data_IF_397793675653
#
_entry.id   IF_397793675653
#
_cell.length_a   1.000
_cell.length_b   1.000
_cell.length_c   1.000
_cell.angle_alpha   90.00
_cell.angle_beta   90.00
_cell.angle_gamma   90.00
#
_symmetry.space_group_name_H-M   'P 1'
#
loop_
_entity.id
_entity.type
_entity.pdbx_description
1 polymer ?
#
# COMPACT_ATOMS: atom_id res chain seq x y z
N UNK A 1 -1.86 17.93 5.28
CA UNK A 1 -1.46 16.79 5.28
C UNK A 1 -2.05 15.75 5.88
N UNK A 2 -2.75 14.88 6.01
CA UNK A 2 -3.37 13.87 6.70
C UNK A 2 -2.26 13.06 6.55
N UNK A 3 -2.09 12.55 8.68
CA UNK A 3 -1.06 11.73 8.93
C UNK A 3 -2.00 10.28 8.37
N UNK A 4 -0.93 9.80 7.55
CA UNK A 4 -1.32 8.33 6.86
C UNK A 4 -1.12 6.86 7.84
N UNK A 5 -2.08 5.91 7.29
CA UNK A 5 -1.96 5.02 8.66
C UNK A 5 -1.45 3.55 8.65
N UNK A 6 -1.32 3.89 10.51
CA UNK A 6 -0.60 2.28 11.23
C UNK A 6 -1.18 1.66 10.69
N UNK A 7 -0.12 0.33 11.20
CA UNK A 7 -0.87 -0.65 10.69
C UNK A 7 -1.34 -1.23 11.74
N UNK A 8 -2.17 -2.45 12.03
CA UNK A 8 -3.21 -2.80 12.69
C UNK A 8 -2.12 -3.41 14.33
N UNK A 9 -2.72 -3.69 15.24
CA UNK A 9 -1.67 -4.59 16.27
C UNK A 9 -2.10 -5.37 16.15
N UNK A 10 -0.66 -6.36 16.19
CA UNK A 10 -0.17 -7.76 16.05
C UNK A 10 -0.04 -7.74 14.33
N UNK A 11 0.22 -6.80 13.43
CA UNK A 11 0.61 -6.71 12.52
C UNK A 11 2.14 -6.16 12.43
N UNK A 12 2.66 -7.23 11.61
CA UNK A 12 4.53 -6.28 10.85
C UNK A 12 4.31 -5.42 10.36
N UNK A 13 5.11 -4.47 9.74
CA UNK A 13 5.10 -3.39 8.55
C UNK A 13 5.08 -4.25 7.19
N UNK A 14 5.99 -4.98 7.54
CA UNK A 14 5.40 -6.11 5.72
C UNK A 14 4.40 -6.71 5.88
N UNK A 15 3.56 -7.38 6.26
CA UNK A 15 2.64 -7.74 6.61
C UNK A 15 1.54 -6.81 6.56
N UNK A 16 1.12 -5.45 6.84
CA UNK A 16 0.75 -4.35 6.11
C UNK A 16 1.06 -4.22 4.75
N UNK A 17 2.16 -3.86 4.57
CA UNK A 17 2.47 -3.53 3.01
C UNK A 17 1.81 -4.60 1.93
N UNK A 18 2.34 -5.69 2.43
CA UNK A 18 2.32 -6.73 1.38
C UNK A 18 0.57 -6.94 1.41
N UNK A 19 -0.29 -6.93 2.54
CA UNK A 19 -1.78 -7.05 2.37
C UNK A 19 -2.07 -5.61 1.44
N UNK A 20 -1.52 -4.51 1.85
CA UNK A 20 -2.09 -3.10 0.57
C UNK A 20 -1.60 -3.66 -0.59
N UNK A 21 -0.32 -4.25 -0.98
CA UNK A 21 0.14 -4.45 -2.16
C UNK A 21 -0.81 -5.72 -2.97
N UNK A 22 -1.05 -6.40 -2.16
CA UNK A 22 -2.30 -7.83 -2.78
C UNK A 22 -3.37 -6.99 -3.03
N UNK A 23 -4.21 -5.92 -2.34
CA UNK A 23 -5.47 -5.22 -2.26
C UNK A 23 -5.30 -4.21 -3.79
N UNK A 24 -3.91 -3.39 -3.97
CA UNK A 24 -3.95 -2.75 -4.64
C UNK A 24 -3.96 -3.48 -5.83
N UNK A 25 -2.80 -4.63 -6.32
CA UNK A 25 -3.20 -5.25 -7.48
C UNK A 25 -4.44 -6.42 -7.73
N UNK A 26 -5.19 -6.63 -6.84
CA UNK A 26 -6.58 -6.65 -7.04
C UNK A 26 -7.28 -5.69 -7.49
N UNK A 27 -7.50 -4.59 -6.86
CA UNK A 27 -7.59 -3.55 -7.47
C UNK A 27 -7.37 -2.70 -8.76
N UNK A 28 -5.76 -2.96 -9.21
CA UNK A 28 -5.51 -1.99 -10.56
C UNK A 28 -5.47 -3.51 -11.62
N UNK A 29 -5.90 -4.45 -11.33
CA UNK A 29 -6.18 -5.71 -12.45
C UNK A 29 -7.41 -5.34 -13.01
N UNK A 30 -8.13 -4.19 -13.27
CA UNK A 30 -9.25 -4.31 -13.80
C UNK A 30 -9.81 -4.90 -15.16
N UNK A 31 -10.87 -5.86 -15.16
CA UNK A 31 -10.93 -6.85 -16.02
C UNK A 31 -11.48 -5.82 -16.84
N UNK A 32 -11.25 -5.99 -18.27
CA UNK A 32 -11.32 -4.57 -19.31
C UNK A 32 -12.48 -4.23 -19.71
N UNK A 33 -13.58 -4.94 -19.26
CA UNK A 33 -14.97 -4.72 -19.10
C UNK A 33 -15.24 -3.23 -18.23
N UNK A 34 -14.18 -2.99 -17.29
CA UNK A 34 -14.26 -1.60 -16.46
C UNK A 34 -13.53 -0.28 -16.30
N UNK A 35 -12.69 -0.90 -17.71
CA UNK A 35 -12.30 0.18 -18.19
C UNK A 35 -12.82 1.51 -18.77
N UNK A 36 -13.98 1.09 -18.94
CA UNK A 36 -14.95 2.12 -19.56
C UNK A 36 -15.98 2.59 -18.86
N UNK A 37 -15.70 2.47 -17.64
CA UNK A 37 -16.22 3.19 -16.44
C UNK A 37 -15.12 3.65 -15.95
N UNK A 38 -14.86 5.11 -15.99
CA UNK A 38 -13.74 5.78 -15.34
C UNK A 38 -14.03 5.69 -13.72
N UNK A 39 -13.98 4.38 -12.80
CA UNK A 39 -13.75 4.34 -12.04
C UNK A 39 -12.94 3.55 -10.97
N UNK A 40 -11.95 4.72 -11.26
CA UNK A 40 -10.38 4.46 -10.64
C UNK A 40 -10.54 5.40 -8.73
N UNK A 41 -11.04 4.77 -8.54
CA UNK A 41 -10.85 5.01 -6.60
C UNK A 41 -9.80 5.89 -6.39
N UNK A 42 -9.22 7.32 -6.85
CA UNK A 42 -7.86 7.53 -6.64
C UNK A 42 -7.58 7.95 -5.69
N UNK A 43 -8.04 7.99 -4.76
CA UNK A 43 -8.07 8.17 -3.25
C UNK A 43 -7.51 7.08 -2.08
N UNK A 44 -8.22 5.96 -2.98
CA UNK A 44 -7.71 4.63 -2.18
C UNK A 44 -6.47 3.83 -3.15
N UNK A 45 -6.90 4.00 -4.08
CA UNK A 45 -5.21 4.15 -4.60
C UNK A 45 -3.90 4.44 -3.90
N UNK A 46 -3.80 5.69 -3.84
CA UNK A 46 -3.29 6.89 -3.33
C UNK A 46 -2.59 6.33 -1.78
N UNK A 47 -3.89 6.07 -0.68
CA UNK A 47 -3.97 5.15 0.34
C UNK A 47 -2.87 4.30 0.43
N UNK A 48 -3.48 2.88 -0.41
CA UNK A 48 -2.68 1.59 -0.77
C UNK A 48 -1.46 1.84 -1.03
N UNK A 49 -0.75 2.96 -1.60
CA UNK A 49 0.86 3.27 -2.30
C UNK A 49 1.00 4.01 -0.78
N UNK A 50 0.73 4.71 -0.46
CA UNK A 50 0.95 5.09 1.05
C UNK A 50 1.58 3.81 1.81
N UNK A 51 0.96 2.95 2.34
CA UNK A 51 1.07 1.91 3.01
C UNK A 51 2.47 0.98 2.40
N UNK A 52 2.52 1.08 1.25
CA UNK A 52 4.00 0.02 0.55
C UNK A 52 4.92 0.82 0.48
N UNK A 53 5.12 2.27 0.04
CA UNK A 53 6.20 3.04 0.56
C UNK A 53 6.96 3.43 1.81
N UNK A 54 5.94 3.05 2.96
CA UNK A 54 6.21 3.12 4.43
C UNK A 54 6.84 2.17 4.25
N UNK A 55 6.31 0.53 4.41
CA UNK A 55 6.99 -0.55 4.83
C UNK A 55 8.59 -0.41 4.28
N UNK A 56 8.74 -0.29 2.33
CA UNK A 56 9.59 0.00 2.03
C UNK A 56 10.80 0.95 2.80
N UNK A 57 10.38 2.12 3.12
CA UNK A 57 11.17 2.67 4.06
C UNK A 57 11.86 2.89 4.94
N UNK A 58 11.40 1.60 6.39
CA UNK A 58 11.33 1.31 7.46
C UNK A 58 12.24 -0.11 6.98
N UNK A 59 11.54 -0.69 5.90
CA UNK A 59 13.12 -2.02 5.63
C UNK A 59 14.53 -1.46 4.87
N UNK A 60 14.33 0.02 4.53
CA UNK A 60 15.75 0.64 4.36
C UNK A 60 16.22 1.22 5.41
N UNK A 61 15.47 1.53 6.57
CA UNK A 61 16.07 2.14 8.06
C UNK A 61 16.51 1.29 8.68
N UNK A 62 16.00 0.06 8.94
CA UNK A 62 16.19 -1.25 8.89
C UNK A 62 17.95 -1.91 8.62
N UNK A 63 17.77 -1.76 7.60
CA UNK A 63 19.17 -2.00 6.42
C UNK A 63 20.54 -1.56 7.04
N UNK A 64 20.04 0.04 7.08
CA UNK A 64 21.31 1.43 7.00
C UNK A 64 21.48 1.24 8.63
N UNK A 65 20.63 0.72 9.77
CA UNK A 65 20.67 0.75 10.90
C UNK A 65 21.40 -0.46 11.50
N UNK A 66 21.05 -1.60 10.61
CA UNK A 66 22.40 -2.54 10.89
C UNK A 66 24.08 -2.06 10.82
N UNK A 67 24.48 -2.19 11.74
CA UNK A 67 25.85 -2.09 11.95
C UNK A 67 26.93 -3.28 11.06
#
# INVERSE_FOLDING_TARGET
MTQPPEPPPGWTDLQFSLAAYMKLMDEVIVPASRYVRGAEDVDRERYLGSIIERGAARARERRAGSP
#
